data_IF_612998236458
#
_entry.id   IF_612998236458
#
_cell.length_a   1.000
_cell.length_b   1.000
_cell.length_c   1.000
_cell.angle_alpha   90.00
_cell.angle_beta   90.00
_cell.angle_gamma   90.00
#
_symmetry.space_group_name_H-M   'P 1'
#
loop_
_entity.id
_entity.type
_entity.pdbx_description
1 polymer ?
#
# COMPACT_ATOMS: atom_id res chain seq x y z
N UNK A 1 -29.73 -31.48 43.07
CA UNK A 1 -30.74 -31.07 43.76
C UNK A 1 -29.87 -30.06 44.65
N UNK A 2 -28.84 -29.07 43.82
CA UNK A 2 -27.61 -28.15 44.70
C UNK A 2 -28.15 -26.94 44.14
N UNK A 3 -28.69 -25.65 44.66
CA UNK A 3 -28.53 -24.56 44.12
C UNK A 3 -27.73 -23.55 44.47
N UNK A 4 -26.85 -23.09 43.47
CA UNK A 4 -26.15 -21.83 43.28
C UNK A 4 -26.74 -20.57 43.33
N UNK A 5 -25.88 -20.22 44.29
CA UNK A 5 -25.95 -18.67 45.46
C UNK A 5 -26.53 -17.77 44.30
N UNK A 6 -27.03 -16.76 43.97
CA UNK A 6 -27.01 -15.25 42.98
C UNK A 6 -26.17 -14.03 44.34
N UNK A 7 -24.93 -14.05 43.66
CA UNK A 7 -24.25 -12.65 44.03
C UNK A 7 -24.24 -11.77 42.66
N UNK A 8 -25.38 -10.64 42.69
CA UNK A 8 -25.54 -9.55 41.72
C UNK A 8 -24.75 -8.07 42.56
N UNK A 9 -23.69 -8.07 42.21
CA UNK A 9 -22.82 -6.95 42.56
C UNK A 9 -22.52 -6.02 41.31
N UNK A 10 -23.68 -5.51 41.06
CA UNK A 10 -23.69 -4.42 40.00
C UNK A 10 -22.92 -2.88 40.04
N UNK A 11 -21.58 -2.19 39.38
CA UNK A 11 -21.00 -0.98 39.85
C UNK A 11 -21.84 -0.52 38.84
N UNK A 12 -22.83 -0.38 38.31
CA UNK A 12 -23.12 0.95 36.89
C UNK A 12 -24.61 1.33 37.18
N UNK A 13 -25.22 1.40 38.47
CA UNK A 13 -26.43 2.27 39.07
C UNK A 13 -25.89 3.50 39.27
N UNK A 14 -26.66 4.31 38.28
CA UNK A 14 -26.36 5.79 38.10
C UNK A 14 -26.70 6.96 39.08
N UNK A 15 -26.45 7.33 39.90
CA UNK A 15 -26.52 8.53 41.20
C UNK A 15 -27.46 9.51 40.25
N UNK A 16 -28.86 9.51 41.06
CA UNK A 16 -29.96 10.49 41.11
C UNK A 16 -29.13 11.87 40.98
N UNK A 17 -29.72 12.54 39.96
CA UNK A 17 -30.18 14.07 40.32
C UNK A 17 -30.39 14.62 41.25
N UNK A 18 -29.42 15.47 41.95
CA UNK A 18 -29.51 16.48 42.71
C UNK A 18 -29.57 17.99 42.28
N UNK A 19 -30.48 18.38 41.83
CA UNK A 19 -30.70 19.90 41.40
C UNK A 19 -30.91 20.97 42.37
N UNK A 20 -29.84 21.71 42.18
CA UNK A 20 -29.71 23.18 43.32
C UNK A 20 -28.56 23.61 43.49
N UNK A 21 -28.14 24.80 42.24
CA UNK A 21 -27.40 26.02 43.16
C UNK A 21 -27.44 27.02 41.87
N UNK A 22 -27.63 28.15 41.59
CA UNK A 22 -27.04 28.99 40.65
C UNK A 22 -26.22 29.43 41.51
N UNK A 23 -24.79 29.17 41.03
CA UNK A 23 -23.36 30.23 41.30
C UNK A 23 -22.67 30.54 39.91
N UNK A 24 -22.80 31.50 38.97
CA UNK A 24 -22.02 31.76 37.95
C UNK A 24 -20.30 31.81 38.36
N UNK A 25 -19.51 31.00 39.10
CA UNK A 25 -18.23 31.41 38.78
C UNK A 25 -17.77 31.32 37.58
N UNK A 26 -17.92 32.35 36.84
CA UNK A 26 -16.73 32.69 35.53
C UNK A 26 -15.37 32.67 35.80
N UNK A 27 -14.91 31.05 36.87
CA UNK A 27 -13.83 31.14 36.64
C UNK A 27 -12.77 30.90 35.53
N UNK A 28 -12.61 32.22 35.13
CA UNK A 28 -11.43 32.11 33.87
C UNK A 28 -10.36 31.49 34.70
N UNK A 29 -10.13 29.98 34.60
CA UNK A 29 -8.59 28.70 34.67
C UNK A 29 -8.35 29.94 33.80
N UNK A 30 -6.94 30.54 33.76
CA UNK A 30 -5.89 30.83 32.86
C UNK A 30 -5.39 29.57 32.45
N UNK A 31 -5.90 29.05 31.57
CA UNK A 31 -5.53 27.92 30.72
C UNK A 31 -4.03 27.79 30.40
N UNK A 32 -3.48 27.43 31.02
CA UNK A 32 -1.49 28.05 30.53
C UNK A 32 -1.42 27.63 29.32
N UNK A 33 -1.63 28.56 28.21
CA UNK A 33 -1.40 28.48 27.01
C UNK A 33 -0.09 27.49 26.42
N UNK A 34 0.64 27.29 27.19
CA UNK A 34 1.63 27.13 26.97
C UNK A 34 1.88 25.45 27.42
N UNK A 35 0.84 24.39 27.65
CA UNK A 35 1.18 23.09 27.36
C UNK A 35 1.81 23.12 25.81
N UNK A 36 3.35 23.35 25.92
CA UNK A 36 3.32 23.38 24.75
C UNK A 36 3.70 21.63 24.34
N UNK A 37 3.53 22.00 23.12
CA UNK A 37 2.94 20.50 21.94
C UNK A 37 5.29 20.46 21.49
N UNK A 38 5.31 19.33 22.11
CA UNK A 38 6.26 18.64 22.03
C UNK A 38 6.60 17.81 21.23
N UNK A 39 7.11 16.99 20.43
CA UNK A 39 7.54 16.14 20.07
C UNK A 39 8.61 15.60 18.69
N UNK A 40 9.78 15.27 19.52
CA UNK A 40 10.62 14.83 18.45
C UNK A 40 10.66 14.06 17.39
N UNK A 41 11.72 14.21 16.30
CA UNK A 41 11.32 13.55 15.04
C UNK A 41 12.90 12.18 15.54
N UNK A 42 12.52 11.01 14.65
CA UNK A 42 13.02 9.83 15.07
C UNK A 42 13.91 9.69 13.94
N UNK A 43 15.04 9.93 14.45
CA UNK A 43 16.55 9.29 12.98
C UNK A 43 16.57 7.52 12.98
N UNK A 44 16.04 7.10 12.03
CA UNK A 44 16.06 5.27 11.46
C UNK A 44 17.04 5.37 10.70
N UNK A 45 17.82 4.27 10.99
CA UNK A 45 18.20 3.77 9.91
C UNK A 45 17.59 2.85 9.09
N UNK A 46 18.19 2.17 7.66
CA UNK A 46 17.49 1.34 7.09
C UNK A 46 16.80 1.88 5.67
N UNK A 47 16.50 1.13 4.91
CA UNK A 47 15.19 1.10 3.72
C UNK A 47 14.46 2.44 4.02
N UNK A 48 13.90 2.82 3.03
CA UNK A 48 12.92 3.57 3.22
C UNK A 48 11.43 3.22 3.79
N UNK A 49 11.44 1.66 3.51
CA UNK A 49 10.03 0.92 4.51
C UNK A 49 10.59 1.68 5.58
N UNK A 50 11.65 0.98 6.44
CA UNK A 50 12.04 0.72 7.71
C UNK A 50 11.83 1.78 8.33
N UNK A 51 12.94 3.09 7.50
CA UNK A 51 12.60 4.48 8.26
C UNK A 51 10.79 5.19 8.42
N UNK A 52 10.01 4.34 7.64
CA UNK A 52 9.03 4.85 7.27
C UNK A 52 7.83 4.16 8.30
N UNK A 53 7.87 2.96 8.87
CA UNK A 53 7.18 2.09 9.76
C UNK A 53 8.00 2.33 10.92
N UNK A 54 9.57 2.71 10.99
CA UNK A 54 9.80 3.44 12.67
C UNK A 54 9.20 5.01 12.73
N UNK A 55 9.23 6.10 12.02
CA UNK A 55 8.24 7.56 11.78
C UNK A 55 7.12 7.21 12.51
N UNK A 56 6.44 6.31 11.89
CA UNK A 56 4.66 6.62 12.10
C UNK A 56 4.73 5.98 13.23
N UNK A 57 5.26 4.79 13.96
CA UNK A 57 5.36 4.24 15.16
C UNK A 57 5.99 5.53 16.10
N UNK A 58 6.69 5.92 15.85
CA UNK A 58 7.46 6.83 16.88
C UNK A 58 6.26 8.10 16.92
N UNK A 59 5.90 8.61 15.41
CA UNK A 59 4.65 9.87 15.51
C UNK A 59 3.44 9.27 16.56
N UNK A 60 2.57 8.29 16.59
CA UNK A 60 1.94 7.51 17.35
C UNK A 60 2.44 7.31 18.53
N UNK A 61 3.38 6.81 18.97
CA UNK A 61 3.98 6.93 20.53
C UNK A 61 3.97 8.41 21.24
N UNK A 62 4.56 9.13 20.79
CA UNK A 62 4.27 10.63 20.97
C UNK A 62 2.79 11.20 21.16
N UNK A 63 2.38 11.18 20.25
CA UNK A 63 0.55 11.15 20.24
C UNK A 63 -0.25 10.87 21.63
N UNK A 64 0.39 9.50 21.68
CA UNK A 64 -0.84 8.92 23.24
C UNK A 64 0.19 9.68 24.20
N UNK A 65 1.59 9.87 24.27
CA UNK A 65 1.82 10.51 25.55
C UNK A 65 1.57 11.94 25.49
N UNK A 66 1.17 13.04 24.45
CA UNK A 66 0.79 13.69 24.27
C UNK A 66 -0.84 13.94 24.97
N UNK A 67 -1.50 12.96 24.25
CA UNK A 67 -3.04 13.08 25.01
C UNK A 67 -3.21 12.64 25.95
N UNK A 68 -2.26 12.10 26.93
CA UNK A 68 -2.03 11.99 28.41
C UNK A 68 -1.31 12.75 29.10
N UNK A 69 -0.50 13.55 28.68
CA UNK A 69 -0.78 15.04 29.42
C UNK A 69 -1.18 15.80 29.35
N UNK A 70 -2.73 15.54 28.70
CA UNK A 70 -4.11 16.89 28.68
C UNK A 70 -4.62 16.40 29.28
N UNK A 71 -4.93 17.64 30.34
CA UNK A 71 -5.57 17.36 31.94
C UNK A 71 -7.23 17.33 31.46
N UNK A 72 -7.57 16.50 32.34
CA UNK A 72 -9.23 16.28 32.41
C UNK A 72 -9.25 18.31 32.69
N UNK A 73 -10.79 18.34 32.29
CA UNK A 73 -11.61 19.66 32.09
C UNK A 73 -10.96 20.86 32.39
N UNK A 74 -9.57 20.80 31.65
CA UNK A 74 -8.69 21.98 31.41
C UNK A 74 -8.78 23.15 30.25
N UNK A 75 -9.76 22.04 29.07
CA UNK A 75 -10.62 22.63 27.72
C UNK A 75 -11.77 22.36 27.78
N UNK A 76 -12.33 23.57 27.08
CA UNK A 76 -13.16 23.15 26.11
C UNK A 76 -13.38 22.69 25.29
N UNK A 77 -14.17 21.42 24.63
CA UNK A 77 -14.31 20.56 23.84
C UNK A 77 -13.73 20.97 22.06
N UNK A 78 -14.51 22.10 22.09
CA UNK A 78 -13.16 22.84 20.87
C UNK A 78 -12.30 23.04 21.26
N UNK A 79 -11.27 23.52 22.13
CA UNK A 79 -10.08 24.09 22.83
C UNK A 79 -9.66 23.11 22.81
N UNK A 80 -10.15 21.63 23.14
CA UNK A 80 -9.09 20.70 23.49
C UNK A 80 -8.94 20.07 21.67
N UNK A 81 -9.92 19.91 20.94
CA UNK A 81 -9.69 19.67 19.89
C UNK A 81 -8.58 20.69 18.45
N UNK A 82 -9.12 22.11 19.07
CA UNK A 82 -7.61 22.65 18.64
C UNK A 82 -6.43 22.44 18.92
N UNK A 83 -6.12 22.25 20.67
CA UNK A 83 -4.90 21.59 21.04
C UNK A 83 -4.71 20.83 20.10
N UNK A 84 -5.13 20.09 20.19
CA UNK A 84 -4.91 18.58 19.80
C UNK A 84 -4.26 18.60 18.18
N UNK A 85 -5.34 19.45 16.87
CA UNK A 85 -4.84 19.96 15.78
C UNK A 85 -3.36 20.25 15.60
N UNK A 86 -2.60 20.58 17.03
CA UNK A 86 -1.36 21.54 16.50
C UNK A 86 0.03 20.37 17.00
N UNK A 87 -0.44 18.86 16.88
CA UNK A 87 0.02 17.96 17.42
C UNK A 87 0.84 17.71 15.72
N UNK A 88 -0.56 17.91 14.53
CA UNK A 88 -0.03 17.61 13.12
C UNK A 88 1.11 18.59 12.92
N UNK A 89 1.66 19.44 13.47
CA UNK A 89 2.79 20.40 13.04
C UNK A 89 4.34 20.29 13.41
N UNK A 90 4.38 18.94 14.26
CA UNK A 90 5.41 18.24 15.12
C UNK A 90 6.15 17.93 14.53
N UNK A 91 7.55 18.20 14.86
CA UNK A 91 9.16 17.19 14.09
C UNK A 91 8.61 15.56 14.55
N UNK A 92 8.27 15.09 14.73
CA UNK A 92 7.66 14.14 14.92
C UNK A 92 6.51 13.19 13.58
N UNK A 93 5.73 14.23 13.08
CA UNK A 93 4.66 14.18 11.72
C UNK A 93 5.12 14.51 10.90
N UNK A 94 6.37 15.74 10.77
CA UNK A 94 7.09 15.61 9.72
C UNK A 94 8.13 14.94 9.10
N UNK A 95 8.20 14.27 10.00
CA UNK A 95 9.52 13.05 10.18
C UNK A 95 8.86 12.28 9.26
N UNK A 96 7.40 11.64 9.80
CA UNK A 96 6.89 10.83 8.98
C UNK A 96 6.36 10.71 7.92
N UNK A 97 5.72 12.06 7.56
CA UNK A 97 5.45 12.40 5.93
C UNK A 97 7.27 12.74 5.29
N UNK A 98 7.84 12.79 5.73
CA UNK A 98 9.32 12.55 5.23
C UNK A 98 9.77 11.19 4.81
N UNK A 99 8.86 10.56 5.86
CA UNK A 99 9.57 9.33 4.89
C UNK A 99 8.48 8.50 3.92
N UNK A 100 6.96 9.07 4.53
CA UNK A 100 6.44 8.61 3.68
C UNK A 100 6.70 9.45 1.85
N UNK A 101 7.34 10.24 2.26
CA UNK A 101 8.18 11.08 0.40
C UNK A 101 8.89 9.69 0.22
N UNK A 102 9.99 9.44 1.23
CA UNK A 102 11.06 8.85 0.55
C UNK A 102 10.47 7.70 -0.58
N UNK A 103 9.51 6.57 0.44
CA UNK A 103 8.78 5.50 0.06
C UNK A 103 8.54 5.68 -1.49
N UNK A 104 7.53 7.40 -1.47
CA UNK A 104 6.89 7.50 -2.98
C UNK A 104 8.30 7.48 -4.11
N UNK A 105 9.23 7.89 -3.66
CA UNK A 105 10.52 8.35 -4.29
C UNK A 105 10.95 6.95 -4.51
N UNK A 106 11.34 5.55 -3.93
CA UNK A 106 11.80 4.48 -4.11
C UNK A 106 10.77 4.34 -5.30
N UNK A 107 9.23 3.85 -4.71
CA UNK A 107 8.25 3.87 -5.85
C UNK A 107 8.62 3.93 -7.40
N UNK A 108 8.53 5.61 -7.30
CA UNK A 108 8.68 6.18 -8.49
C UNK A 108 10.08 5.42 -9.31
N UNK A 109 11.31 5.79 -8.79
CA UNK A 109 12.17 4.58 -8.99
C UNK A 109 12.14 3.29 -9.47
N UNK A 110 11.33 2.80 -8.68
CA UNK A 110 11.43 1.09 -9.14
C UNK A 110 10.41 1.41 -10.56
N UNK A 111 9.32 1.03 -10.77
CA UNK A 111 8.69 1.86 -11.73
C UNK A 111 9.43 2.57 -13.36
N UNK A 112 10.26 3.73 -12.82
CA UNK A 112 10.99 3.88 -13.75
C UNK A 112 12.28 3.02 -14.00
N UNK A 113 12.78 2.60 -13.35
CA UNK A 113 13.40 0.99 -13.53
C UNK A 113 12.74 -0.35 -14.36
N UNK A 114 12.03 -0.52 -14.02
CA UNK A 114 10.93 -1.37 -14.54
C UNK A 114 10.52 -1.16 -16.34
N UNK A 115 10.24 0.67 -16.46
CA UNK A 115 10.05 0.78 -18.03
C UNK A 115 11.09 0.76 -18.58
N UNK A 116 11.90 1.37 -17.99
CA UNK A 116 13.72 1.01 -18.52
C UNK A 116 13.97 -0.42 -18.86
N UNK A 117 13.44 -1.24 -18.71
CA UNK A 117 13.93 -2.98 -18.41
C UNK A 117 12.72 -2.90 -19.37
N UNK A 118 11.47 -2.78 -19.44
CA UNK A 118 10.80 -2.88 -20.74
C UNK A 118 11.16 -2.24 -22.11
N UNK A 119 11.47 -1.13 -22.30
CA UNK A 119 12.26 -0.45 -23.39
C UNK A 119 13.25 -0.83 -23.78
N UNK A 120 14.06 -1.29 -23.41
CA UNK A 120 15.07 -2.01 -23.66
C UNK A 120 14.99 -3.47 -24.11
N UNK A 121 13.90 -3.77 -24.03
CA UNK A 121 13.40 -5.17 -25.02
C UNK A 121 12.62 -4.69 -26.42
N UNK A 122 11.43 -3.67 -26.02
CA UNK A 122 11.15 -2.90 -27.47
C UNK A 122 11.84 -1.98 -28.01
N UNK A 123 12.89 -1.91 -28.43
CA UNK A 123 13.66 -1.12 -28.74
C UNK A 123 12.87 -1.04 -30.11
N UNK A 124 12.81 0.07 -30.71
CA UNK A 124 11.92 0.42 -32.41
C UNK A 124 13.33 0.17 -33.24
N UNK A 125 12.75 -0.57 -34.07
CA UNK A 125 13.68 -1.35 -35.31
C UNK A 125 13.48 -0.31 -36.96
N UNK A 126 14.54 -0.02 -36.94
CA UNK A 126 14.84 0.33 -38.42
C UNK A 126 13.51 -0.10 -39.21
N UNK A 127 13.72 -0.13 -40.66
CA UNK A 127 12.66 -0.90 -41.71
C UNK A 127 13.10 -2.15 -41.86
N UNK A 128 14.25 -2.77 -41.82
CA UNK A 128 15.02 -3.99 -41.71
C UNK A 128 14.17 -4.70 -40.46
N UNK A 129 14.76 -4.06 -39.31
CA UNK A 129 14.33 -4.64 -37.89
C UNK A 129 12.82 -5.36 -38.24
N UNK A 130 11.69 -4.10 -38.64
CA UNK A 130 10.31 -4.50 -38.17
C UNK A 130 10.20 -5.62 -39.82
N UNK A 131 10.51 -5.51 -40.84
CA UNK A 131 10.36 -6.33 -41.66
C UNK A 131 10.92 -8.14 -41.18
N UNK A 132 11.93 -7.63 -40.10
CA UNK A 132 12.51 -9.35 -39.11
C UNK A 132 11.30 -9.52 -38.33
N UNK A 133 10.74 -8.70 -37.59
CA UNK A 133 9.87 -9.27 -36.59
C UNK A 133 8.56 -9.33 -37.02
N UNK A 134 8.03 -8.72 -38.15
CA UNK A 134 6.95 -9.31 -39.04
C UNK A 134 6.83 -10.77 -39.80
N UNK A 135 8.19 -11.01 -40.44
CA UNK A 135 8.46 -12.48 -40.63
C UNK A 135 8.82 -13.42 -39.46
N UNK A 136 9.24 -12.82 -38.32
CA UNK A 136 9.28 -13.90 -36.98
C UNK A 136 7.90 -13.91 -36.40
N UNK A 137 6.86 -13.12 -36.59
CA UNK A 137 5.02 -13.63 -36.06
C UNK A 137 4.59 -14.13 -37.31
N UNK A 138 4.98 -13.91 -38.51
CA UNK A 138 4.11 -14.94 -39.53
C UNK A 138 4.58 -16.35 -39.24
N UNK A 139 6.23 -16.66 -38.74
CA UNK A 139 6.03 -18.06 -38.63
C UNK A 139 5.59 -18.68 -37.64
N UNK A 140 5.58 -17.88 -36.15
CA UNK A 140 5.05 -17.92 -34.92
C UNK A 140 3.87 -18.03 -35.10
N UNK A 141 2.99 -17.46 -35.88
CA UNK A 141 0.99 -17.75 -35.84
C UNK A 141 1.03 -19.00 -36.54
N UNK A 142 2.12 -19.20 -37.95
CA UNK A 142 1.59 -20.37 -38.46
C UNK A 142 2.03 -21.85 -37.43
N UNK A 143 2.74 -21.75 -36.44
CA UNK A 143 3.27 -22.59 -35.70
C UNK A 143 1.83 -22.81 -34.50
N UNK A 144 1.44 -21.47 -34.29
CA UNK A 144 0.45 -21.57 -33.28
C UNK A 144 -1.13 -21.91 -33.80
N UNK A 145 -1.52 -21.50 -34.96
CA UNK A 145 -2.43 -22.15 -35.89
C UNK A 145 -2.55 -23.69 -36.19
N UNK A 146 -1.52 -23.98 -36.31
CA UNK A 146 -1.46 -25.74 -36.02
C UNK A 146 -1.83 -26.39 -34.90
N UNK A 147 -2.35 -25.65 -33.88
CA UNK A 147 -2.50 -26.07 -32.84
C UNK A 147 -4.03 -25.94 -32.61
N UNK A 148 -5.09 -26.96 -32.40
CA UNK A 148 -6.32 -26.66 -32.05
C UNK A 148 -7.15 -27.06 -30.97
N UNK A 149 -6.08 -27.61 -29.54
CA UNK A 149 -6.63 -27.62 -28.73
C UNK A 149 -6.33 -26.25 -27.97
N UNK A 150 -7.10 -25.57 -27.15
CA UNK A 150 -6.88 -24.24 -26.35
C UNK A 150 -5.62 -24.44 -25.21
N UNK A 151 -5.52 -25.66 -24.41
CA UNK A 151 -4.58 -25.39 -23.64
C UNK A 151 -2.92 -25.84 -23.92
N UNK A 152 -3.17 -27.10 -25.21
CA UNK A 152 -1.61 -27.08 -25.75
C UNK A 152 -1.66 -25.55 -26.60
N UNK A 153 -2.43 -24.71 -26.82
CA UNK A 153 -2.11 -23.41 -27.38
C UNK A 153 -1.73 -22.30 -26.56
N UNK A 154 -2.10 -22.77 -25.41
CA UNK A 154 -1.36 -21.81 -24.30
C UNK A 154 0.20 -22.31 -23.96
N UNK A 155 0.42 -23.49 -23.84
CA UNK A 155 1.71 -24.40 -23.38
C UNK A 155 2.54 -24.19 -25.04
N UNK A 156 2.13 -23.89 -26.08
CA UNK A 156 2.91 -23.56 -27.44
C UNK A 156 2.78 -21.80 -26.72
N UNK A 157 2.21 -21.13 -26.61
CA UNK A 157 2.14 -19.52 -26.67
C UNK A 157 3.45 -19.40 -25.55
N UNK A 158 3.13 -19.91 -24.32
CA UNK A 158 4.21 -19.75 -23.42
C UNK A 158 5.73 -19.60 -23.84
N UNK A 159 6.09 -21.45 -24.22
CA UNK A 159 7.17 -21.93 -24.40
C UNK A 159 7.83 -20.73 -25.59
N UNK A 160 7.47 -20.06 -26.65
CA UNK A 160 7.58 -19.29 -27.58
C UNK A 160 8.36 -18.39 -26.91
N UNK A 161 7.21 -18.00 -26.00
CA UNK A 161 7.59 -16.67 -25.62
C UNK A 161 9.13 -16.94 -24.27
N UNK A 162 9.13 -17.55 -23.93
CA UNK A 162 10.05 -18.24 -23.07
C UNK A 162 11.62 -18.51 -23.56
N UNK A 163 11.46 -19.23 -24.53
CA UNK A 163 12.64 -19.51 -25.60
C UNK A 163 12.67 -18.26 -26.40
N UNK A 164 12.00 -17.14 -26.96
CA UNK A 164 12.58 -16.28 -27.18
C UNK A 164 13.91 -15.60 -27.43
N UNK A 165 14.27 -14.72 -28.24
CA UNK A 165 15.25 -13.72 -28.05
C UNK A 165 14.76 -12.57 -27.37
N UNK A 166 15.66 -11.64 -26.48
CA UNK A 166 15.16 -10.60 -26.19
C UNK A 166 14.14 -9.51 -27.69
N UNK A 167 15.43 -9.76 -28.32
CA UNK A 167 14.72 -8.79 -29.72
C UNK A 167 13.41 -9.35 -30.23
N UNK A 168 13.30 -10.35 -30.33
CA UNK A 168 11.67 -10.73 -30.29
C UNK A 168 11.00 -10.99 -29.71
N UNK A 169 10.77 -11.09 -28.12
CA UNK A 169 10.15 -10.96 -26.77
C UNK A 169 9.06 -9.64 -27.28
N UNK A 170 9.78 -8.69 -27.30
CA UNK A 170 8.56 -7.75 -27.81
C UNK A 170 7.43 -8.01 -28.91
N UNK A 171 7.99 -8.36 -29.72
CA UNK A 171 6.71 -8.76 -30.65
C UNK A 171 5.65 -9.95 -30.52
N UNK A 172 6.02 -11.07 -29.29
CA UNK A 172 5.31 -11.61 -29.09
C UNK A 172 4.65 -11.21 -27.39
N UNK A 173 5.03 -10.44 -26.74
CA UNK A 173 4.24 -9.65 -25.86
C UNK A 173 3.12 -9.22 -26.37
N UNK A 174 2.97 -8.08 -27.99
CA UNK A 174 2.18 -7.13 -28.47
C UNK A 174 1.53 -8.66 -29.02
N UNK A 175 1.85 -9.52 -29.74
CA UNK A 175 1.00 -10.34 -31.02
C UNK A 175 0.56 -11.41 -30.36
N UNK A 176 0.53 -11.77 -29.08
CA UNK A 176 0.08 -12.97 -28.41
C UNK A 176 -1.22 -12.61 -27.74
N UNK A 177 -1.46 -11.83 -27.07
CA UNK A 177 -2.76 -11.59 -26.28
C UNK A 177 -3.49 -11.59 -27.58
N UNK A 178 -3.79 -10.34 -27.97
CA UNK A 178 -4.66 -10.19 -29.20
C UNK A 178 -4.67 -11.74 -30.25
N UNK A 179 -3.72 -12.85 -30.47
CA UNK A 179 -3.91 -13.77 -31.12
C UNK A 179 -4.89 -14.58 -30.34
N UNK A 180 -4.16 -15.14 -28.78
CA UNK A 180 -4.97 -15.84 -28.32
C UNK A 180 -6.44 -15.78 -27.46
N UNK A 181 -7.02 -13.93 -27.52
CA UNK A 181 -8.66 -13.73 -27.68
C UNK A 181 -9.38 -13.59 -28.97
N UNK A 182 -8.65 -13.72 -30.01
CA UNK A 182 -9.38 -14.15 -31.71
C UNK A 182 -9.26 -15.30 -31.59
N UNK A 183 -8.62 -16.88 -31.31
CA UNK A 183 -8.95 -17.94 -30.81
C UNK A 183 -10.00 -18.39 -29.76
N UNK A 184 -10.49 -17.53 -29.37
CA UNK A 184 -11.40 -17.80 -28.03
C UNK A 184 -10.94 -17.97 -26.52
N UNK A 185 -9.70 -17.48 -26.07
CA UNK A 185 -8.83 -17.88 -25.30
C UNK A 185 -8.80 -16.47 -24.56
N UNK A 186 -9.24 -16.31 -23.55
CA UNK A 186 -9.40 -15.51 -22.72
C UNK A 186 -8.55 -15.25 -21.45
N UNK A 187 -8.93 -16.73 -20.66
CA UNK A 187 -8.49 -16.98 -19.52
C UNK A 187 -7.33 -18.39 -19.45
N UNK A 188 -6.42 -18.70 -18.36
CA UNK A 188 -5.82 -19.89 -18.48
C UNK A 188 -6.74 -21.17 -18.07
N UNK A 189 -6.74 -22.36 -17.69
CA UNK A 189 -7.73 -23.11 -16.92
C UNK A 189 -7.56 -22.84 -15.61
N UNK A 190 -6.71 -22.27 -14.89
CA UNK A 190 -6.77 -21.65 -13.71
C UNK A 190 -7.53 -20.07 -13.62
N UNK A 191 -8.61 -20.08 -14.15
CA UNK A 191 -8.83 -18.56 -14.68
C UNK A 191 -7.66 -17.00 -14.45
N UNK A 192 -6.63 -17.47 -14.88
CA UNK A 192 -5.36 -16.76 -15.24
C UNK A 192 -5.85 -15.66 -16.04
N UNK A 193 -5.84 -14.11 -16.81
CA UNK A 193 -5.87 -13.77 -17.91
C UNK A 193 -4.70 -13.75 -18.84
N UNK A 194 -4.85 -14.34 -20.13
CA UNK A 194 -4.04 -15.01 -20.96
C UNK A 194 -2.80 -13.58 -20.95
N UNK A 195 -2.85 -12.52 -20.20
CA UNK A 195 -2.02 -11.17 -20.61
C UNK A 195 -1.53 -11.86 -19.39
N UNK A 196 -1.41 -12.23 -18.12
CA UNK A 196 -0.66 -12.49 -17.27
C UNK A 196 0.19 -13.62 -17.42
N UNK A 197 -0.57 -14.75 -18.01
CA UNK A 197 0.35 -15.97 -18.57
C UNK A 197 1.72 -15.24 -19.30
N UNK A 198 1.15 -14.46 -20.47
CA UNK A 198 2.27 -13.87 -21.25
C UNK A 198 3.55 -13.13 -20.62
N UNK A 199 2.99 -11.87 -19.57
CA UNK A 199 4.15 -11.30 -18.68
C UNK A 199 4.84 -12.69 -17.78
N UNK A 200 4.27 -13.43 -17.20
CA UNK A 200 4.85 -14.14 -16.38
C UNK A 200 6.21 -14.74 -17.22
N UNK A 201 5.98 -15.40 -18.86
CA UNK A 201 6.77 -16.26 -19.89
C UNK A 201 7.49 -14.91 -20.05
N UNK A 202 7.35 -13.52 -19.98
CA UNK A 202 8.70 -12.61 -20.54
C UNK A 202 9.08 -12.42 -19.44
N UNK A 203 8.99 -12.43 -18.01
CA UNK A 203 9.78 -12.69 -16.84
C UNK A 203 10.46 -13.23 -16.79
N UNK A 204 9.84 -14.67 -17.48
CA UNK A 204 11.01 -15.67 -17.08
C UNK A 204 12.14 -15.69 -18.26
N UNK A 205 11.84 -15.67 -19.49
CA UNK A 205 12.38 -14.86 -20.49
C UNK A 205 13.91 -13.79 -20.52
N UNK A 206 13.38 -12.88 -19.61
CA UNK A 206 14.34 -11.57 -19.45
C UNK A 206 14.26 -11.67 -18.52
N UNK A 207 15.25 -12.13 -17.56
CA UNK A 207 15.44 -12.09 -15.76
C UNK A 207 15.64 -10.33 -15.66
N UNK A 208 16.58 -9.63 -16.26
CA UNK A 208 16.39 -8.36 -15.94
C UNK A 208 15.39 -7.45 -15.60
N UNK A 209 14.48 -7.65 -16.65
CA UNK A 209 13.05 -6.90 -16.40
C UNK A 209 12.09 -7.72 -15.71
N UNK A 210 12.15 -9.24 -15.13
CA UNK A 210 11.76 -9.68 -14.30
C UNK A 210 12.15 -9.26 -12.80
N UNK A 211 13.34 -9.28 -12.55
CA UNK A 211 13.35 -8.75 -11.52
C UNK A 211 12.91 -6.71 -11.11
N UNK A 212 13.04 -6.32 -12.17
CA UNK A 212 12.93 -4.78 -12.72
C UNK A 212 11.42 -4.94 -12.12
N UNK A 213 10.66 -5.63 -12.49
CA UNK A 213 8.98 -5.50 -12.16
C UNK A 213 8.90 -5.96 -10.75
N UNK A 214 9.59 -7.20 -10.16
CA UNK A 214 9.33 -8.06 -8.74
C UNK A 214 9.72 -6.39 -7.88
N UNK A 215 10.86 -5.62 -8.41
CA UNK A 215 11.07 -4.78 -7.63
C UNK A 215 10.11 -3.70 -7.71
N UNK A 216 9.66 -3.37 -8.58
CA UNK A 216 8.12 -2.32 -8.92
C UNK A 216 7.21 -2.61 -7.78
N UNK A 217 6.73 -4.09 -8.00
CA UNK A 217 5.37 -4.89 -7.32
C UNK A 217 5.63 -4.05 -5.61
N UNK A 218 7.18 -4.70 -5.56
CA UNK A 218 7.96 -4.78 -4.00
C UNK A 218 7.43 -3.41 -3.24
N UNK A 219 8.07 -2.16 -4.42
CA UNK A 219 8.00 -0.87 -3.67
C UNK A 219 6.30 -0.30 -3.56
N UNK A 220 5.13 -0.84 -4.68
CA UNK A 220 4.10 -0.54 -4.66
C UNK A 220 3.64 -1.02 -3.51
N UNK A 221 3.72 -1.88 -3.17
CA UNK A 221 2.99 -2.81 -1.52
C UNK A 221 3.43 -1.93 -0.30
N UNK A 222 4.73 -1.50 -0.50
CA UNK A 222 5.37 -0.50 0.40
C UNK A 222 4.66 0.83 0.37
N UNK A 223 4.36 1.48 -0.73
CA UNK A 223 3.68 2.93 -0.94
C UNK A 223 2.48 2.19 -0.26
N UNK A 224 1.63 1.72 -0.74
CA UNK A 224 0.17 1.48 0.03
C UNK A 224 0.50 1.09 1.27
N UNK A 225 1.01 0.48 1.71
CA UNK A 225 0.89 0.11 3.23
C UNK A 225 1.37 1.91 4.54
N UNK A 226 2.73 2.39 3.31
CA UNK A 226 2.46 3.81 3.97
C UNK A 226 1.92 4.66 3.85
N UNK A 227 1.03 5.06 2.53
CA UNK A 227 -0.03 5.70 2.80
C UNK A 227 -1.16 5.31 3.76
N UNK A 228 -1.39 4.49 3.77
CA UNK A 228 -2.28 3.79 4.32
C UNK A 228 -2.19 4.05 5.99
N UNK A 229 -1.05 4.09 6.34
CA UNK A 229 0.00 4.46 7.65
C UNK A 229 -0.51 6.12 7.84
N UNK A 230 -0.37 6.63 7.20
CA UNK A 230 -0.05 7.78 6.85
C UNK A 230 -1.56 8.73 7.09
N UNK A 231 -2.41 8.00 6.29
CA UNK A 231 -3.79 8.61 6.60
C UNK A 231 -4.35 7.71 8.01
N UNK A 232 -4.39 6.67 8.09
CA UNK A 232 -4.39 6.83 9.57
C UNK A 232 -4.01 7.26 10.52
N UNK A 233 -2.68 7.62 10.80
CA UNK A 233 -2.03 8.75 12.04
C UNK A 233 -2.88 10.06 11.52
N UNK A 234 -2.63 10.62 10.48
CA UNK A 234 -3.42 11.84 10.32
C UNK A 234 -5.25 11.92 10.67
N UNK A 235 -5.79 10.91 10.57
CA UNK A 235 -7.01 10.58 11.24
C UNK A 235 -7.33 10.94 12.71
N UNK A 236 -5.71 9.67 13.43
CA UNK A 236 -6.16 9.39 14.66
C UNK A 236 -5.91 10.55 14.91
N UNK A 237 -5.07 11.97 14.92
CA UNK A 237 -4.68 13.21 15.47
C UNK A 237 -5.50 13.89 15.12
N UNK A 238 -6.51 13.84 14.00
CA UNK A 238 -8.26 14.86 13.80
C UNK A 238 -8.76 14.17 15.01
N UNK A 239 -9.13 12.99 15.29
CA UNK A 239 -10.23 12.58 16.00
C UNK A 239 -9.66 12.51 18.08
N UNK A 240 -8.27 12.98 17.91
CA UNK A 240 -7.83 13.08 19.27
C UNK A 240 -7.48 11.67 20.17
N UNK A 241 -7.89 10.29 19.02
CA UNK A 241 -7.54 9.04 19.29
C UNK A 241 -6.59 8.52 19.19
N UNK A 242 -5.28 7.62 19.37
CA UNK A 242 -4.10 7.09 19.17
C UNK A 242 -4.42 6.02 18.43
N UNK A 243 -3.88 5.68 16.89
CA UNK A 243 -3.76 4.75 15.87
C UNK A 243 -3.33 3.23 17.17
N UNK A 244 -4.44 2.44 16.81
CA UNK A 244 -3.57 0.71 17.88
C UNK A 244 -2.81 -0.41 17.42
N UNK A 245 -3.20 0.02 15.96
CA UNK A 245 -1.74 -0.86 15.02
C UNK A 245 -1.80 -0.04 13.44
N UNK A 246 -0.76 0.26 13.26
CA UNK A 246 -0.05 0.05 11.75
C UNK A 246 0.10 -1.13 10.80
N UNK A 247 -0.28 -0.96 9.63
CA UNK A 247 0.73 -1.98 8.95
C UNK A 247 1.66 -1.84 8.78
N UNK A 248 2.25 -3.35 9.11
CA UNK A 248 4.00 -3.36 8.40
C UNK A 248 4.63 -3.02 7.05
N UNK A 249 4.83 -2.05 6.64
CA UNK A 249 5.53 -1.03 5.30
C UNK A 249 5.49 -2.56 4.42
N UNK A 250 6.68 -3.45 5.37
CA UNK A 250 7.61 -4.46 4.77
C UNK A 250 6.61 -6.17 5.01
N UNK A 251 5.75 -6.28 5.12
CA UNK A 251 4.90 -7.65 5.50
C UNK A 251 3.57 -7.45 5.10
N UNK A 252 2.59 -6.69 5.42
CA UNK A 252 1.10 -6.80 6.02
C UNK A 252 1.03 -6.58 4.38
N UNK A 253 1.21 -6.44 3.17
CA UNK A 253 0.52 -6.22 1.89
C UNK A 253 -0.04 -7.72 1.36
N UNK A 254 0.27 -8.43 1.57
CA UNK A 254 0.06 -10.01 1.15
C UNK A 254 -1.00 -10.57 1.67
N UNK A 255 -1.62 -10.13 2.79
CA UNK A 255 -2.44 -10.98 3.77
C UNK A 255 -3.92 -10.57 3.56
N UNK A 256 -4.21 -9.12 3.09
CA UNK A 256 -5.31 -7.97 3.46
C UNK A 256 -5.92 -7.32 2.53
N UNK A 257 -5.89 -8.65 1.14
CA UNK A 257 -7.02 -8.46 0.53
C UNK A 257 -8.24 -9.51 0.81
N UNK A 258 -8.68 -9.43 2.13
CA UNK A 258 -9.80 -9.65 2.44
C UNK A 258 -11.15 -8.73 2.25
N UNK A 259 -11.52 -8.74 1.28
CA UNK A 259 -13.04 -8.36 1.26
C UNK A 259 -13.22 -7.06 2.72
N UNK A 260 -13.36 -5.94 2.55
CA UNK A 260 -14.26 -4.91 3.20
C UNK A 260 -15.08 -4.41 2.18
N UNK A 261 -15.95 -4.76 1.71
CA UNK A 261 -17.07 -4.07 1.21
C UNK A 261 -18.22 -3.25 2.22
N UNK A 262 -17.78 -2.06 1.63
CA UNK A 262 -18.37 -1.25 2.54
C UNK A 262 -19.94 -1.04 2.53
#
# INVERSE_FOLDING_TARGET
>A
MTSPTIDAHDPWAPASVAQGAHGAINQSTTVDPDLRVHAHALSAKGSAAEQADAAFAHANKEFRQFLDKIPAGTFTPEGRKAHIAKFGDTSAVKAANAALAAVRAENTAAEAAREKAYAALVKPGDTATELRNTRYWNRIQSELNSESNSNNLLLLAYKLIKESKAEQLSVLMEEIPPYLRSRGVENTEENEPVSDLVKRAAREAAPEYGAAVNRAIAAQKRLTAAEYNAKILEHSIREGRPVTRFLDVNKDYNSTIVRHTF
#
